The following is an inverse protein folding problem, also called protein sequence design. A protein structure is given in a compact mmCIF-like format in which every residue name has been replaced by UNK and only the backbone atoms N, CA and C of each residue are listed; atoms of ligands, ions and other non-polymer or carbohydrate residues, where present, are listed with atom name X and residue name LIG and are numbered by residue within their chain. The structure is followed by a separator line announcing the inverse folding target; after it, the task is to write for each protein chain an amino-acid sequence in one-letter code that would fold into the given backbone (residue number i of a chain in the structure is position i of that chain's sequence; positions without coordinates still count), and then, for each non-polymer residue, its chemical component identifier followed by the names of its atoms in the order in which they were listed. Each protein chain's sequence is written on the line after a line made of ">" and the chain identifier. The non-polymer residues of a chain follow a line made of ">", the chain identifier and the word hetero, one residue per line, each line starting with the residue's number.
data_IF_339977179529
#
_entry.id   IF_339977179529
#
_cell.length_a   1.000
_cell.length_b   1.000
_cell.length_c   1.000
_cell.angle_alpha   90.00
_cell.angle_beta   90.00
_cell.angle_gamma   90.00
#
_symmetry.space_group_name_H-M   'P 1'
#
loop_
_entity.id
_entity.type
_entity.pdbx_description
1 polymer ?
2 polymer ?
3 non-polymer ?
4 non-polymer ?
5 non-polymer ?
6 non-polymer ?
7 non-polymer ?
8 non-polymer ?
9 water ?
#
# COMPACT_ATOMS: atom_id res chain seq x y z
N UNK A 6 3.76 -13.62 16.54
CA UNK A 6 2.63 -12.81 16.07
C UNK A 6 2.72 -11.41 16.65
N UNK A 7 2.43 -10.41 15.82
CA UNK A 7 2.32 -9.08 16.39
C UNK A 7 1.45 -8.28 15.42
N UNK A 8 0.73 -7.30 15.95
CA UNK A 8 -0.15 -6.49 15.12
C UNK A 8 0.22 -5.03 15.31
N UNK A 9 0.18 -4.26 14.22
CA UNK A 9 0.62 -2.88 14.24
C UNK A 9 -0.53 -1.94 13.92
N UNK A 10 -0.58 -0.82 14.62
CA UNK A 10 -1.43 0.30 14.21
C UNK A 10 -0.51 1.46 13.91
N UNK A 11 -0.61 1.96 12.68
CA UNK A 11 0.19 3.07 12.18
C UNK A 11 -0.72 4.25 11.87
N UNK A 12 -0.35 5.42 12.37
CA UNK A 12 -0.87 6.69 11.89
C UNK A 12 0.25 7.31 11.08
N UNK A 13 0.02 7.51 9.79
CA UNK A 13 1.04 8.09 8.94
C UNK A 13 0.60 9.46 8.47
N UNK A 14 1.59 10.31 8.20
CA UNK A 14 1.41 11.64 7.66
C UNK A 14 2.40 11.91 6.54
N UNK A 15 1.97 12.71 5.59
CA UNK A 15 2.78 13.15 4.47
C UNK A 15 2.57 14.65 4.32
N UNK A 16 3.63 15.42 4.46
CA UNK A 16 3.58 16.86 4.33
C UNK A 16 4.42 17.26 3.13
N UNK A 17 3.78 17.80 2.11
CA UNK A 17 4.46 18.17 0.87
C UNK A 17 4.51 19.68 0.82
N UNK A 18 5.69 20.24 0.97
CA UNK A 18 5.88 21.69 0.92
C UNK A 18 6.31 22.05 -0.50
N UNK A 19 5.39 22.69 -1.24
CA UNK A 19 5.64 23.09 -2.61
C UNK A 19 6.43 24.40 -2.66
N UNK A 20 6.02 25.39 -1.88
CA UNK A 20 6.68 26.69 -1.83
C UNK A 20 6.36 27.34 -0.49
N UNK A 21 6.71 28.61 -0.35
CA UNK A 21 6.68 29.29 0.94
C UNK A 21 5.26 29.48 1.46
N UNK A 22 4.28 29.28 0.61
CA UNK A 22 2.91 29.61 0.91
C UNK A 22 1.96 28.46 0.64
N UNK A 23 2.46 27.33 0.10
CA UNK A 23 1.62 26.19 -0.25
C UNK A 23 2.27 24.92 0.26
N UNK A 24 1.66 24.34 1.28
CA UNK A 24 1.94 22.98 1.68
C UNK A 24 0.64 22.22 1.62
N UNK A 25 0.75 20.90 1.57
CA UNK A 25 -0.42 20.06 1.71
C UNK A 25 -0.12 18.93 2.68
N UNK A 26 -1.12 18.57 3.47
CA UNK A 26 -0.96 17.51 4.45
C UNK A 26 -1.96 16.39 4.32
N UNK A 27 -1.46 15.16 4.23
CA UNK A 27 -2.27 13.97 4.14
C UNK A 27 -1.97 13.04 5.30
N UNK A 28 -2.90 12.13 5.55
CA UNK A 28 -2.78 11.27 6.70
C UNK A 28 -3.80 10.16 6.72
N UNK A 29 -3.41 9.07 7.38
CA UNK A 29 -4.25 7.88 7.40
C UNK A 29 -3.85 6.98 8.55
N UNK A 30 -4.75 6.08 8.91
CA UNK A 30 -4.51 5.09 9.94
C UNK A 30 -4.68 3.69 9.38
N UNK A 31 -3.75 2.80 9.74
CA UNK A 31 -3.60 1.48 9.15
C UNK A 31 -3.46 0.44 10.23
N UNK A 32 -4.24 -0.62 10.11
CA UNK A 32 -4.15 -1.76 11.00
C UNK A 32 -3.42 -2.84 10.20
N UNK A 33 -2.15 -3.09 10.54
CA UNK A 33 -1.21 -3.75 9.64
C UNK A 33 -1.26 -3.15 8.25
N UNK A 34 -1.76 -3.89 7.26
CA UNK A 34 -1.81 -3.36 5.90
C UNK A 34 -3.19 -2.86 5.51
N UNK A 35 -4.15 -2.94 6.42
CA UNK A 35 -5.53 -2.57 6.15
C UNK A 35 -5.77 -1.13 6.59
N UNK A 36 -6.10 -0.26 5.65
CA UNK A 36 -6.43 1.11 6.03
C UNK A 36 -7.72 1.12 6.82
N UNK A 37 -7.68 1.72 8.01
CA UNK A 37 -8.87 1.81 8.84
C UNK A 37 -9.36 3.23 8.99
N UNK A 38 -8.51 4.22 8.70
CA UNK A 38 -8.87 5.61 8.90
C UNK A 38 -8.27 6.45 7.79
N UNK A 39 -9.02 7.47 7.37
CA UNK A 39 -8.51 8.53 6.54
C UNK A 39 -8.56 9.85 7.28
N UNK A 40 -8.05 10.91 6.64
CA UNK A 40 -8.19 12.26 7.14
C UNK A 40 -8.81 13.19 6.09
N UNK A 41 -9.89 13.88 6.46
CA UNK A 41 -10.51 14.86 5.57
C UNK A 41 -9.88 16.24 5.84
N UNK A 42 -9.09 16.70 4.86
CA UNK A 42 -8.28 17.92 4.99
C UNK A 42 -9.10 19.19 4.88
N UNK A 43 -10.19 19.17 4.12
CA UNK A 43 -10.97 20.39 3.98
C UNK A 43 -11.89 20.65 5.15
N UNK A 44 -12.28 19.61 5.89
CA UNK A 44 -12.98 19.79 7.15
C UNK A 44 -12.13 19.40 8.34
N UNK A 45 -10.94 18.86 8.13
CA UNK A 45 -10.03 18.49 9.19
C UNK A 45 -10.63 17.51 10.17
N UNK A 46 -11.15 16.39 9.69
CA UNK A 46 -11.83 15.42 10.55
C UNK A 46 -11.35 14.02 10.22
N UNK A 47 -11.59 13.09 11.14
CA UNK A 47 -11.23 11.69 10.90
C UNK A 47 -12.27 11.07 9.97
N UNK A 48 -11.82 10.25 9.03
CA UNK A 48 -12.72 9.42 8.24
C UNK A 48 -12.64 8.00 8.77
N UNK A 49 -13.75 7.52 9.33
CA UNK A 49 -13.87 6.16 9.83
C UNK A 49 -14.26 5.25 8.66
N UNK A 50 -13.32 4.39 8.23
CA UNK A 50 -13.52 3.67 6.97
C UNK A 50 -14.34 2.40 7.15
N UNK A 51 -14.37 1.84 8.35
CA UNK A 51 -15.17 0.67 8.62
C UNK A 51 -16.14 0.99 9.76
N UNK A 52 -17.23 0.22 9.82
CA UNK A 52 -18.19 0.39 10.90
C UNK A 52 -17.55 0.20 12.28
N UNK A 53 -16.42 -0.52 12.34
CA UNK A 53 -15.75 -0.81 13.61
C UNK A 53 -14.52 0.07 13.85
N UNK A 54 -14.28 1.08 13.02
CA UNK A 54 -13.08 1.89 13.05
C UNK A 54 -12.96 2.78 14.28
N UNK A 55 -14.04 2.93 15.07
CA UNK A 55 -13.95 3.65 16.32
C UNK A 55 -13.44 2.79 17.46
N UNK A 56 -13.25 1.49 17.22
CA UNK A 56 -12.84 0.57 18.26
C UNK A 56 -13.74 0.64 19.47
N UNK A 57 -13.14 0.60 20.65
CA UNK A 57 -13.84 0.79 21.91
C UNK A 57 -13.78 2.24 22.39
N UNK A 58 -13.35 3.18 21.56
CA UNK A 58 -13.24 4.57 21.97
C UNK A 58 -14.60 5.28 21.90
N UNK A 59 -14.84 6.18 22.84
CA UNK A 59 -16.05 7.00 22.82
C UNK A 59 -15.91 8.13 21.81
N UNK A 60 -17.05 8.69 21.41
CA UNK A 60 -17.01 9.85 20.52
C UNK A 60 -16.25 11.00 21.15
N UNK A 61 -16.21 11.04 22.49
CA UNK A 61 -15.54 12.12 23.19
C UNK A 61 -14.03 11.99 23.05
N UNK A 62 -13.51 10.78 23.28
CA UNK A 62 -12.08 10.53 23.08
C UNK A 62 -11.69 10.81 21.64
N UNK A 63 -12.52 10.37 20.69
CA UNK A 63 -12.22 10.57 19.28
C UNK A 63 -12.26 12.06 18.92
N UNK A 64 -13.23 12.83 19.45
CA UNK A 64 -13.26 14.28 19.22
C UNK A 64 -12.01 14.94 19.76
N UNK A 65 -11.58 14.56 20.97
CA UNK A 65 -10.32 15.05 21.50
C UNK A 65 -9.18 14.78 20.52
N UNK A 66 -9.09 13.54 20.03
CA UNK A 66 -7.98 13.19 19.15
C UNK A 66 -8.07 13.97 17.84
N UNK A 67 -9.28 14.12 17.30
CA UNK A 67 -9.49 14.87 16.07
C UNK A 67 -8.98 16.29 16.22
N UNK A 68 -9.37 16.97 17.31
CA UNK A 68 -8.86 18.33 17.54
C UNK A 68 -7.35 18.34 17.69
N UNK A 69 -6.81 17.33 18.35
CA UNK A 69 -5.36 17.27 18.53
C UNK A 69 -4.65 17.12 17.18
N UNK A 70 -5.18 16.27 16.30
CA UNK A 70 -4.57 16.04 15.00
C UNK A 70 -4.67 17.28 14.13
N UNK A 71 -5.80 17.97 14.15
CA UNK A 71 -5.91 19.15 13.30
C UNK A 71 -4.99 20.27 13.81
N UNK A 72 -4.92 20.45 15.13
CA UNK A 72 -3.94 21.38 15.68
C UNK A 72 -2.52 20.99 15.28
N UNK A 73 -2.19 19.69 15.38
CA UNK A 73 -0.86 19.20 15.03
C UNK A 73 -0.54 19.49 13.57
N UNK A 74 -1.41 19.06 12.66
CA UNK A 74 -1.14 19.27 11.23
C UNK A 74 -0.91 20.74 10.94
N UNK A 75 -1.80 21.61 11.42
CA UNK A 75 -1.66 23.02 11.10
C UNK A 75 -0.40 23.60 11.71
N UNK A 76 -0.12 23.29 12.99
CA UNK A 76 1.01 23.88 13.66
C UNK A 76 2.35 23.38 13.16
N UNK A 77 2.42 22.10 12.78
CA UNK A 77 3.65 21.58 12.19
C UNK A 77 3.92 22.22 10.84
N UNK A 78 2.91 22.24 9.96
CA UNK A 78 3.05 22.94 8.69
C UNK A 78 3.49 24.39 8.88
N UNK A 79 2.86 25.08 9.84
CA UNK A 79 3.17 26.50 10.02
C UNK A 79 4.58 26.70 10.54
N UNK A 80 5.00 25.89 11.52
CA UNK A 80 6.34 26.07 12.06
C UNK A 80 7.41 25.75 11.03
N UNK A 81 7.16 24.75 10.18
CA UNK A 81 8.10 24.43 9.12
C UNK A 81 8.15 25.54 8.09
N UNK A 82 7.00 26.08 7.68
CA UNK A 82 7.00 27.18 6.71
C UNK A 82 7.64 28.43 7.27
N UNK A 83 7.48 28.68 8.56
CA UNK A 83 8.18 29.78 9.23
C UNK A 83 9.68 29.56 9.17
N UNK A 84 10.14 28.41 9.65
CA UNK A 84 11.58 28.18 9.81
C UNK A 84 12.28 27.86 8.49
N UNK A 85 11.54 27.65 7.41
CA UNK A 85 12.11 27.51 6.07
C UNK A 85 12.29 28.86 5.38
N UNK A 86 12.13 29.95 6.13
CA UNK A 86 12.39 31.34 5.72
C UNK A 86 12.17 31.63 4.24
N UNK A 87 13.09 32.38 3.64
CA UNK A 87 13.08 32.68 2.21
C UNK A 87 14.09 31.84 1.43
N UNK A 88 14.35 30.61 1.89
CA UNK A 88 15.30 29.73 1.22
C UNK A 88 14.59 28.92 0.14
N UNK A 89 13.98 29.63 -0.82
CA UNK A 89 13.15 28.96 -1.81
C UNK A 89 13.95 28.21 -2.88
N UNK A 90 15.25 28.03 -2.68
CA UNK A 90 15.96 27.01 -3.43
C UNK A 90 15.80 25.63 -2.79
N UNK A 91 15.31 25.57 -1.57
CA UNK A 91 15.11 24.32 -0.84
C UNK A 91 13.78 23.64 -1.16
N UNK A 92 12.85 24.35 -1.84
CA UNK A 92 11.57 23.76 -2.24
C UNK A 92 11.69 23.11 -3.63
N UNK A 93 10.90 22.06 -3.92
CA UNK A 93 9.93 21.44 -3.02
C UNK A 93 10.60 20.44 -2.08
N UNK A 94 10.01 20.20 -0.93
CA UNK A 94 10.50 19.11 -0.09
C UNK A 94 9.31 18.45 0.58
N UNK A 95 9.59 17.35 1.26
CA UNK A 95 8.51 16.47 1.67
C UNK A 95 8.92 15.75 2.95
N UNK A 96 8.05 15.81 3.95
CA UNK A 96 8.29 15.23 5.26
C UNK A 96 7.30 14.08 5.44
N UNK A 97 7.78 12.94 5.93
CA UNK A 97 6.93 11.81 6.23
C UNK A 97 7.00 11.46 7.71
N UNK A 98 5.87 11.10 8.29
CA UNK A 98 5.80 10.73 9.70
C UNK A 98 5.11 9.39 9.79
N UNK A 99 5.70 8.46 10.52
CA UNK A 99 5.08 7.17 10.78
C UNK A 99 5.11 6.98 12.28
N UNK A 100 3.95 7.01 12.91
CA UNK A 100 3.85 6.88 14.35
C UNK A 100 2.86 5.78 14.68
N UNK A 101 2.99 5.17 15.85
CA UNK A 101 2.04 4.12 16.16
C UNK A 101 2.61 3.13 17.16
N UNK A 102 2.05 1.93 17.11
CA UNK A 102 2.37 0.95 18.13
C UNK A 102 2.17 -0.44 17.57
N UNK A 103 2.66 -1.41 18.33
CA UNK A 103 2.58 -2.82 18.00
C UNK A 103 2.27 -3.61 19.25
N UNK A 104 1.25 -4.47 19.16
CA UNK A 104 0.97 -5.46 20.17
C UNK A 104 1.70 -6.74 19.83
N UNK A 105 2.19 -7.42 20.87
CA UNK A 105 3.04 -8.60 20.74
C UNK A 105 2.47 -9.71 21.61
N UNK A 106 2.48 -10.93 21.09
CA UNK A 106 2.14 -12.08 21.92
C UNK A 106 3.25 -12.29 22.95
N UNK A 107 2.90 -12.14 24.23
CA UNK A 107 3.84 -12.42 25.31
C UNK A 107 4.82 -11.31 25.64
N UNK A 108 4.90 -10.26 24.82
CA UNK A 108 5.76 -9.13 25.09
C UNK A 108 4.97 -7.85 25.34
N UNK A 109 5.68 -6.86 25.87
CA UNK A 109 5.08 -5.55 26.04
C UNK A 109 4.87 -4.88 24.68
N UNK A 110 3.97 -3.90 24.61
CA UNK A 110 3.78 -3.19 23.34
C UNK A 110 5.02 -2.41 22.96
N UNK A 111 5.12 -2.09 21.67
CA UNK A 111 6.15 -1.21 21.16
C UNK A 111 5.48 0.07 20.68
N UNK A 112 6.11 1.20 20.91
CA UNK A 112 5.62 2.48 20.41
C UNK A 112 6.70 3.20 19.64
N UNK A 113 6.33 3.86 18.55
CA UNK A 113 7.33 4.47 17.70
C UNK A 113 6.80 5.75 17.07
N UNK A 114 7.75 6.61 16.68
CA UNK A 114 7.44 7.88 16.02
C UNK A 114 8.67 8.25 15.19
N UNK A 115 8.58 8.05 13.88
CA UNK A 115 9.71 8.12 12.97
C UNK A 115 9.44 9.15 11.90
N UNK A 116 10.45 9.93 11.56
CA UNK A 116 10.28 11.03 10.62
C UNK A 116 11.33 10.92 9.54
N UNK A 117 10.91 11.17 8.31
CA UNK A 117 11.77 11.15 7.15
C UNK A 117 11.70 12.51 6.47
N UNK A 118 12.82 12.88 5.86
CA UNK A 118 12.95 14.12 5.09
C UNK A 118 13.46 13.74 3.71
N UNK A 119 12.72 14.14 2.68
CA UNK A 119 13.03 13.77 1.30
C UNK A 119 13.35 12.28 1.16
N UNK A 120 12.59 11.44 1.86
CA UNK A 120 12.72 10.01 1.71
C UNK A 120 13.86 9.38 2.48
N UNK A 121 14.58 10.14 3.29
CA UNK A 121 15.65 9.59 4.13
C UNK A 121 15.29 9.76 5.59
N UNK A 122 15.64 8.75 6.41
CA UNK A 122 15.48 8.88 7.86
C UNK A 122 16.06 10.19 8.34
N UNK A 123 15.28 10.93 9.11
CA UNK A 123 15.74 12.18 9.70
C UNK A 123 15.88 12.06 11.20
N UNK A 124 14.83 11.62 11.90
CA UNK A 124 14.88 11.57 13.35
C UNK A 124 13.77 10.66 13.83
N UNK A 125 13.86 10.25 15.10
CA UNK A 125 12.82 9.42 15.68
C UNK A 125 12.59 9.84 17.12
N UNK A 126 11.49 9.38 17.68
CA UNK A 126 11.19 9.61 19.09
C UNK A 126 11.58 8.37 19.90
N UNK A 127 12.36 8.55 20.96
CA UNK A 127 12.88 7.47 21.79
C UNK A 127 12.47 7.77 23.23
N UNK A 128 11.30 7.27 23.61
CA UNK A 128 10.74 7.33 24.96
C UNK A 128 10.53 8.76 25.43
N UNK A 129 11.61 9.50 25.60
CA UNK A 129 11.54 10.86 26.09
C UNK A 129 12.24 11.86 25.18
N UNK A 130 12.94 11.42 24.14
CA UNK A 130 13.93 12.25 23.46
C UNK A 130 13.82 12.12 21.96
N UNK A 131 13.91 13.24 21.26
CA UNK A 131 14.03 13.23 19.81
C UNK A 131 15.49 12.98 19.43
N UNK A 132 15.72 11.96 18.61
CA UNK A 132 17.05 11.46 18.35
C UNK A 132 17.35 11.61 16.86
N UNK A 133 18.39 12.36 16.48
CA UNK A 133 18.71 12.50 15.06
C UNK A 133 19.24 11.21 14.49
N UNK A 134 18.78 10.89 13.29
CA UNK A 134 19.33 9.75 12.57
C UNK A 134 20.81 10.00 12.31
N UNK A 135 21.68 9.03 12.58
CA UNK A 135 23.10 9.24 12.22
C UNK A 135 23.29 9.52 10.73
N UNK A 136 22.46 8.95 9.87
CA UNK A 136 22.60 9.17 8.43
C UNK A 136 21.89 10.39 7.87
N UNK A 137 21.77 11.48 8.67
CA UNK A 137 21.12 12.67 8.14
C UNK A 137 21.69 13.95 8.73
N UNK A 138 22.84 13.89 9.38
CA UNK A 138 23.65 15.03 9.71
C UNK A 138 22.97 16.28 10.25
N UNK A 139 23.50 17.43 9.82
CA UNK A 139 23.23 18.72 10.47
C UNK A 139 21.75 18.95 10.68
N UNK A 140 20.97 18.92 9.60
CA UNK A 140 19.54 19.22 9.69
C UNK A 140 18.87 18.42 10.79
N UNK A 141 19.13 17.10 10.82
CA UNK A 141 18.51 16.27 11.83
C UNK A 141 18.81 16.81 13.22
N UNK A 142 20.11 16.99 13.52
CA UNK A 142 20.50 17.49 14.82
C UNK A 142 19.80 18.82 15.12
N UNK A 143 19.74 19.72 14.12
CA UNK A 143 19.13 21.01 14.35
C UNK A 143 17.67 20.84 14.76
N UNK A 144 16.91 20.07 13.97
CA UNK A 144 15.50 19.89 14.29
C UNK A 144 15.36 19.28 15.68
N UNK A 145 16.21 18.31 16.00
CA UNK A 145 16.04 17.64 17.28
C UNK A 145 16.31 18.60 18.42
N UNK A 146 17.30 19.48 18.27
CA UNK A 146 17.53 20.49 19.31
C UNK A 146 16.21 21.19 19.61
N UNK A 147 15.55 21.71 18.57
CA UNK A 147 14.34 22.49 18.80
C UNK A 147 13.29 21.62 19.45
N UNK A 148 13.11 20.40 18.92
CA UNK A 148 12.08 19.53 19.43
C UNK A 148 12.37 19.19 20.89
N UNK A 149 13.65 19.01 21.22
CA UNK A 149 13.94 18.66 22.60
C UNK A 149 13.82 19.84 23.54
N UNK A 150 13.94 21.08 23.06
CA UNK A 150 13.96 22.13 24.09
C UNK A 150 12.78 23.07 23.96
N UNK A 151 12.38 23.44 22.74
CA UNK A 151 11.28 24.40 22.58
C UNK A 151 9.91 23.76 22.78
N UNK A 152 9.74 22.49 22.43
CA UNK A 152 8.39 21.92 22.44
C UNK A 152 8.22 20.77 23.42
N UNK A 153 8.39 21.02 24.73
CA UNK A 153 8.43 19.93 25.69
C UNK A 153 7.04 19.37 26.04
N UNK A 154 6.00 20.21 26.06
CA UNK A 154 4.66 19.70 26.29
C UNK A 154 4.14 18.85 25.15
N UNK A 155 4.46 19.25 23.91
CA UNK A 155 4.17 18.43 22.74
C UNK A 155 4.82 17.06 22.91
N UNK A 156 6.02 17.04 23.48
CA UNK A 156 6.77 15.81 23.62
C UNK A 156 6.13 14.88 24.66
N UNK A 157 5.65 15.44 25.79
CA UNK A 157 4.98 14.54 26.73
C UNK A 157 3.66 14.02 26.16
N UNK A 158 2.95 14.85 25.39
CA UNK A 158 1.75 14.40 24.70
C UNK A 158 2.06 13.26 23.72
N UNK A 159 3.12 13.42 22.94
CA UNK A 159 3.51 12.36 22.00
C UNK A 159 3.82 11.07 22.77
N UNK A 160 4.65 11.16 23.81
CA UNK A 160 4.95 9.96 24.59
C UNK A 160 3.67 9.27 25.03
N UNK A 161 2.72 10.04 25.59
CA UNK A 161 1.50 9.43 26.11
C UNK A 161 0.70 8.78 24.98
N UNK A 162 0.65 9.42 23.82
CA UNK A 162 -0.14 8.88 22.71
C UNK A 162 0.45 7.57 22.18
N UNK A 163 1.77 7.52 21.97
CA UNK A 163 2.27 6.31 21.34
C UNK A 163 2.47 5.19 22.35
N UNK A 164 2.65 5.50 23.62
CA UNK A 164 2.94 4.43 24.55
C UNK A 164 1.71 3.96 25.32
N UNK A 165 0.69 4.81 25.45
CA UNK A 165 -0.50 4.48 26.23
C UNK A 165 -1.77 4.49 25.38
N UNK A 166 -2.08 5.61 24.72
CA UNK A 166 -3.32 5.70 23.97
C UNK A 166 -3.33 4.74 22.78
N UNK A 167 -2.20 4.64 22.08
CA UNK A 167 -2.19 3.82 20.85
C UNK A 167 -2.45 2.35 21.13
N UNK A 168 -1.73 1.67 22.03
CA UNK A 168 -2.06 0.25 22.24
C UNK A 168 -3.45 0.04 22.81
N UNK A 169 -3.92 0.90 23.71
CA UNK A 169 -5.30 0.80 24.19
C UNK A 169 -6.28 0.86 23.03
N UNK A 170 -6.10 1.83 22.13
CA UNK A 170 -6.96 1.94 20.97
C UNK A 170 -6.88 0.69 20.11
N UNK A 171 -5.67 0.22 19.86
CA UNK A 171 -5.47 -0.91 18.96
C UNK A 171 -6.11 -2.16 19.52
N UNK A 172 -6.01 -2.37 20.82
CA UNK A 172 -6.70 -3.49 21.44
C UNK A 172 -8.20 -3.40 21.18
N UNK A 173 -8.81 -2.24 21.48
CA UNK A 173 -10.23 -2.10 21.24
C UNK A 173 -10.61 -2.17 19.76
N UNK A 174 -9.68 -1.80 18.87
CA UNK A 174 -9.95 -1.80 17.44
C UNK A 174 -9.92 -3.21 16.87
N UNK A 175 -8.96 -4.03 17.32
CA UNK A 175 -8.97 -5.45 17.01
C UNK A 175 -10.27 -6.10 17.47
N UNK A 176 -10.65 -5.82 18.72
CA UNK A 176 -11.85 -6.43 19.26
C UNK A 176 -13.10 -6.01 18.49
N UNK A 177 -13.23 -4.71 18.20
CA UNK A 177 -14.37 -4.23 17.43
C UNK A 177 -14.38 -4.83 16.03
N UNK A 178 -13.20 -5.05 15.43
CA UNK A 178 -13.15 -5.61 14.10
C UNK A 178 -12.83 -7.09 14.05
N UNK A 179 -13.17 -7.84 15.11
CA UNK A 179 -12.65 -9.21 15.21
C UNK A 179 -13.24 -10.10 14.12
N UNK A 180 -14.53 -9.92 13.80
CA UNK A 180 -15.16 -10.72 12.75
C UNK A 180 -14.64 -10.40 11.35
N UNK A 181 -13.90 -9.30 11.19
CA UNK A 181 -13.31 -8.97 9.90
C UNK A 181 -11.82 -9.31 9.85
N UNK A 182 -11.03 -8.86 10.83
CA UNK A 182 -9.58 -9.03 10.74
C UNK A 182 -9.14 -10.49 10.71
N UNK A 183 -9.97 -11.42 11.20
CA UNK A 183 -9.63 -12.83 11.19
C UNK A 183 -10.38 -13.60 10.11
N UNK A 184 -10.94 -12.89 9.13
CA UNK A 184 -11.71 -13.55 8.09
C UNK A 184 -10.83 -14.51 7.31
N UNK A 185 -11.44 -15.51 6.71
CA UNK A 185 -10.80 -16.33 5.70
C UNK A 185 -11.59 -16.13 4.41
N UNK A 186 -10.88 -15.79 3.33
CA UNK A 186 -11.53 -15.51 2.06
C UNK A 186 -10.93 -16.46 1.01
N UNK A 187 -11.80 -17.24 0.33
CA UNK A 187 -11.28 -18.18 -0.64
C UNK A 187 -10.91 -17.48 -1.94
N UNK A 188 -9.81 -17.85 -2.57
CA UNK A 188 -9.49 -17.29 -3.88
C UNK A 188 -10.22 -18.04 -4.98
N UNK A 189 -10.26 -17.39 -6.13
CA UNK A 189 -10.50 -18.09 -7.39
C UNK A 189 -9.20 -18.13 -8.18
N UNK A 190 -9.15 -19.03 -9.15
CA UNK A 190 -8.01 -19.15 -10.04
C UNK A 190 -8.50 -19.21 -11.48
N UNK A 191 -7.64 -18.75 -12.39
CA UNK A 191 -7.90 -18.96 -13.81
C UNK A 191 -6.56 -19.06 -14.52
N UNK A 192 -6.58 -19.68 -15.70
CA UNK A 192 -5.37 -19.89 -16.49
C UNK A 192 -5.40 -19.01 -17.73
N UNK A 193 -4.22 -18.63 -18.18
CA UNK A 193 -4.08 -17.97 -19.47
C UNK A 193 -2.71 -18.27 -20.05
N UNK A 194 -2.51 -17.90 -21.31
CA UNK A 194 -1.19 -18.00 -21.92
C UNK A 194 -0.44 -16.67 -21.77
N UNK A 195 0.88 -16.74 -21.64
CA UNK A 195 1.66 -15.55 -21.42
C UNK A 195 2.55 -15.26 -22.60
N UNK A 196 3.37 -14.22 -22.50
CA UNK A 196 4.30 -13.91 -23.60
C UNK A 196 5.26 -15.07 -23.83
N UNK A 197 5.57 -15.28 -25.10
CA UNK A 197 6.49 -16.33 -25.51
C UNK A 197 7.80 -16.22 -24.71
N UNK A 198 8.26 -17.31 -24.09
CA UNK A 198 9.60 -17.28 -23.48
C UNK A 198 10.70 -17.48 -24.49
N UNK A 199 10.38 -17.95 -25.70
CA UNK A 199 11.36 -18.24 -26.71
C UNK A 199 10.78 -19.08 -27.83
N UNK A 200 11.51 -19.23 -28.94
CA UNK A 200 11.03 -20.09 -30.01
C UNK A 200 10.87 -21.53 -29.52
N UNK A 201 9.80 -22.19 -29.97
CA UNK A 201 9.48 -23.50 -29.45
C UNK A 201 9.18 -23.54 -27.97
N UNK A 202 8.81 -22.41 -27.35
CA UNK A 202 8.48 -22.38 -25.94
C UNK A 202 7.19 -21.61 -25.72
N UNK A 203 6.45 -22.02 -24.68
CA UNK A 203 5.18 -21.42 -24.32
C UNK A 203 5.28 -21.01 -22.87
N UNK A 204 4.50 -20.01 -22.46
CA UNK A 204 4.40 -19.65 -21.05
C UNK A 204 2.96 -19.79 -20.60
N UNK A 205 2.72 -20.63 -19.59
CA UNK A 205 1.41 -20.78 -18.97
C UNK A 205 1.36 -19.92 -17.71
N UNK A 206 0.17 -19.35 -17.43
CA UNK A 206 -0.03 -18.43 -16.32
C UNK A 206 -1.21 -18.89 -15.48
N UNK A 207 -1.00 -19.06 -14.19
CA UNK A 207 -2.04 -19.40 -13.24
C UNK A 207 -2.24 -18.18 -12.35
N UNK A 208 -3.41 -17.57 -12.43
CA UNK A 208 -3.76 -16.39 -11.67
C UNK A 208 -4.58 -16.85 -10.49
N UNK A 209 -4.23 -16.39 -9.30
CA UNK A 209 -4.93 -16.71 -8.07
C UNK A 209 -5.30 -15.38 -7.42
N UNK A 210 -6.58 -15.13 -7.22
CA UNK A 210 -7.01 -13.81 -6.79
C UNK A 210 -8.12 -13.92 -5.77
N UNK A 211 -8.13 -13.00 -4.81
CA UNK A 211 -9.21 -12.94 -3.85
C UNK A 211 -8.98 -13.72 -2.58
N UNK A 212 -7.74 -14.06 -2.26
CA UNK A 212 -7.49 -14.80 -1.03
C UNK A 212 -7.14 -13.86 0.11
N UNK A 213 -7.51 -14.29 1.31
CA UNK A 213 -7.09 -13.66 2.55
C UNK A 213 -7.17 -14.74 3.62
N UNK A 214 -6.17 -14.86 4.51
CA UNK A 214 -4.97 -14.00 4.59
C UNK A 214 -3.92 -14.31 3.53
N UNK A 215 -2.77 -13.64 3.63
CA UNK A 215 -1.80 -13.58 2.56
C UNK A 215 -1.05 -14.88 2.29
N UNK A 216 -0.71 -15.71 3.29
CA UNK A 216 0.05 -16.94 2.97
C UNK A 216 -0.68 -17.82 1.95
N UNK A 217 0.04 -18.28 0.93
CA UNK A 217 -0.57 -19.06 -0.14
C UNK A 217 0.50 -19.93 -0.79
N UNK A 218 0.08 -21.08 -1.34
CA UNK A 218 0.97 -21.99 -2.04
C UNK A 218 0.39 -22.27 -3.41
N UNK A 219 1.21 -22.17 -4.46
CA UNK A 219 0.76 -22.40 -5.82
C UNK A 219 1.89 -23.11 -6.53
N UNK A 220 1.55 -24.20 -7.23
CA UNK A 220 2.53 -24.94 -8.01
C UNK A 220 1.88 -25.38 -9.32
N UNK A 221 2.65 -25.35 -10.40
CA UNK A 221 2.24 -26.09 -11.59
C UNK A 221 2.55 -27.57 -11.38
N UNK A 222 1.69 -28.43 -11.96
CA UNK A 222 1.69 -29.86 -11.70
C UNK A 222 1.48 -30.62 -13.00
N UNK A 223 2.09 -31.79 -13.12
CA UNK A 223 1.60 -32.81 -14.05
C UNK A 223 1.15 -33.98 -13.19
N UNK A 224 -0.15 -34.10 -13.00
CA UNK A 224 -0.65 -35.08 -12.05
C UNK A 224 -0.22 -34.70 -10.66
N UNK A 225 0.44 -35.61 -9.95
CA UNK A 225 0.92 -35.33 -8.60
C UNK A 225 2.37 -34.87 -8.58
N UNK A 226 2.97 -34.65 -9.75
CA UNK A 226 4.35 -34.21 -9.86
C UNK A 226 4.40 -32.68 -10.00
N UNK A 227 4.88 -32.02 -8.95
CA UNK A 227 5.17 -30.60 -9.03
C UNK A 227 6.19 -30.33 -10.14
N UNK A 228 6.05 -29.20 -10.83
CA UNK A 228 6.87 -28.86 -11.99
C UNK A 228 7.98 -27.88 -11.65
N UNK A 229 9.20 -28.19 -12.12
CA UNK A 229 10.39 -27.41 -11.79
C UNK A 229 10.27 -25.97 -12.24
N UNK A 230 9.69 -25.74 -13.41
CA UNK A 230 9.67 -24.38 -13.93
C UNK A 230 8.74 -23.42 -13.21
N UNK A 231 7.99 -23.87 -12.20
CA UNK A 231 7.03 -22.99 -11.55
C UNK A 231 7.72 -21.73 -11.03
N UNK A 232 7.15 -20.58 -11.33
CA UNK A 232 7.70 -19.33 -10.82
C UNK A 232 6.56 -18.44 -10.32
N UNK A 233 6.63 -18.06 -9.04
CA UNK A 233 5.63 -17.21 -8.42
C UNK A 233 6.06 -15.75 -8.52
N UNK A 234 5.08 -14.88 -8.73
CA UNK A 234 5.32 -13.45 -8.71
C UNK A 234 5.17 -12.87 -7.32
N UNK A 235 5.00 -11.56 -7.27
CA UNK A 235 4.74 -10.88 -6.01
C UNK A 235 3.28 -11.06 -5.61
N UNK A 236 3.02 -11.02 -4.30
CA UNK A 236 1.64 -10.99 -3.83
C UNK A 236 1.17 -9.54 -3.88
N UNK A 237 0.14 -9.29 -4.67
CA UNK A 237 -0.31 -7.95 -5.01
C UNK A 237 -1.66 -7.68 -4.39
N UNK A 238 -1.95 -6.43 -4.06
CA UNK A 238 -3.23 -6.11 -3.39
C UNK A 238 -4.39 -6.00 -4.36
N UNK A 239 -5.55 -6.52 -3.93
CA UNK A 239 -6.83 -6.16 -4.51
C UNK A 239 -7.52 -5.14 -3.61
N UNK A 240 -8.53 -4.49 -4.15
CA UNK A 240 -9.44 -3.69 -3.33
C UNK A 240 -10.27 -4.62 -2.46
N UNK A 241 -10.80 -4.07 -1.37
CA UNK A 241 -11.67 -4.80 -0.43
C UNK A 241 -10.95 -5.96 0.26
N UNK A 242 -9.65 -5.83 0.50
CA UNK A 242 -8.96 -6.70 1.44
C UNK A 242 -8.67 -8.12 0.97
N UNK A 243 -8.28 -8.31 -0.30
CA UNK A 243 -7.82 -9.61 -0.76
C UNK A 243 -6.58 -9.39 -1.60
N UNK A 244 -5.97 -10.49 -2.04
CA UNK A 244 -4.64 -10.46 -2.63
C UNK A 244 -4.62 -11.30 -3.90
N UNK A 245 -3.56 -11.12 -4.66
CA UNK A 245 -3.46 -11.66 -6.01
C UNK A 245 -2.05 -12.16 -6.19
N UNK A 246 -1.90 -13.31 -6.83
CA UNK A 246 -0.61 -13.93 -7.09
C UNK A 246 -0.65 -14.60 -8.46
N UNK A 247 0.42 -14.38 -9.23
CA UNK A 247 0.61 -15.00 -10.54
C UNK A 247 1.71 -16.05 -10.43
N UNK A 248 1.45 -17.24 -10.97
CA UNK A 248 2.43 -18.32 -11.03
C UNK A 248 2.57 -18.75 -12.49
N UNK A 249 3.77 -18.63 -13.04
CA UNK A 249 3.97 -18.98 -14.43
C UNK A 249 4.79 -20.25 -14.56
N UNK A 250 4.77 -20.78 -15.78
CA UNK A 250 5.58 -21.95 -16.11
C UNK A 250 5.97 -21.85 -17.58
N UNK A 251 7.26 -21.99 -17.88
CA UNK A 251 7.69 -22.11 -19.25
C UNK A 251 7.70 -23.60 -19.60
N UNK A 252 7.12 -23.93 -20.75
CA UNK A 252 7.06 -25.33 -21.16
C UNK A 252 7.44 -25.42 -22.64
N UNK A 253 8.10 -26.52 -22.98
CA UNK A 253 8.56 -26.73 -24.34
C UNK A 253 7.37 -26.99 -25.26
N UNK A 254 7.57 -26.69 -26.54
CA UNK A 254 6.59 -26.98 -27.58
C UNK A 254 6.10 -28.43 -27.46
N UNK A 255 4.78 -28.60 -27.46
CA UNK A 255 4.17 -29.91 -27.46
C UNK A 255 4.19 -30.66 -26.14
N UNK A 256 4.05 -29.96 -25.02
CA UNK A 256 4.08 -30.61 -23.72
C UNK A 256 3.13 -29.95 -22.74
N UNK A 257 2.29 -28.99 -23.18
CA UNK A 257 1.38 -28.29 -22.29
C UNK A 257 0.20 -29.16 -21.86
N UNK A 258 -0.20 -30.13 -22.70
CA UNK A 258 -1.35 -30.98 -22.39
C UNK A 258 -1.09 -31.80 -21.14
N UNK A 259 -2.04 -31.75 -20.20
CA UNK A 259 -1.92 -32.51 -18.98
C UNK A 259 -1.42 -31.72 -17.79
N UNK A 260 -1.00 -30.48 -18.01
CA UNK A 260 -0.55 -29.64 -16.89
C UNK A 260 -1.75 -29.03 -16.17
N UNK A 261 -1.58 -28.80 -14.86
CA UNK A 261 -2.61 -28.20 -14.04
C UNK A 261 -1.94 -27.26 -13.06
N UNK A 262 -2.72 -26.35 -12.51
CA UNK A 262 -2.27 -25.43 -11.47
C UNK A 262 -2.96 -25.81 -10.17
N UNK A 263 -2.19 -25.90 -9.09
CA UNK A 263 -2.71 -26.36 -7.79
C UNK A 263 -2.47 -25.28 -6.75
N UNK A 264 -3.53 -24.96 -6.00
CA UNK A 264 -3.55 -23.82 -5.08
C UNK A 264 -3.95 -24.35 -3.69
N UNK A 265 -3.11 -24.07 -2.70
CA UNK A 265 -3.38 -24.35 -1.31
C UNK A 265 -3.47 -23.02 -0.57
N UNK A 266 -4.41 -22.95 0.36
CA UNK A 266 -4.65 -21.74 1.14
C UNK A 266 -5.41 -22.15 2.39
N UNK A 267 -5.21 -21.42 3.47
CA UNK A 267 -5.88 -21.73 4.73
C UNK A 267 -7.40 -21.80 4.55
N UNK A 268 -7.95 -20.98 3.66
CA UNK A 268 -9.41 -20.93 3.50
C UNK A 268 -9.98 -22.16 2.85
N UNK A 269 -9.14 -23.01 2.26
CA UNK A 269 -9.67 -24.18 1.56
C UNK A 269 -9.74 -25.39 2.47
N UNK A 270 -8.77 -25.52 3.37
CA UNK A 270 -8.67 -26.65 4.29
C UNK A 270 -8.98 -27.97 3.60
N UNK A 271 -7.99 -28.55 2.93
CA UNK A 271 -8.20 -29.83 2.28
C UNK A 271 -9.16 -29.79 1.11
N UNK A 272 -9.23 -28.67 0.40
CA UNK A 272 -9.96 -28.57 -0.85
C UNK A 272 -9.09 -27.79 -1.81
N UNK A 273 -7.92 -28.35 -2.14
CA UNK A 273 -7.01 -27.63 -3.02
C UNK A 273 -7.74 -27.27 -4.31
N UNK A 274 -7.51 -26.07 -4.81
CA UNK A 274 -7.96 -25.75 -6.15
C UNK A 274 -7.03 -26.44 -7.14
N UNK A 275 -7.60 -27.17 -8.09
CA UNK A 275 -6.81 -27.76 -9.17
C UNK A 275 -7.48 -27.37 -10.49
N UNK A 276 -6.74 -26.64 -11.33
CA UNK A 276 -7.23 -26.17 -12.63
C UNK A 276 -6.41 -26.79 -13.74
N UNK A 277 -7.06 -27.45 -14.68
CA UNK A 277 -6.32 -28.05 -15.78
C UNK A 277 -6.20 -27.06 -16.93
N UNK A 278 -5.01 -27.02 -17.54
CA UNK A 278 -4.81 -26.25 -18.76
C UNK A 278 -5.59 -26.86 -19.91
N UNK A 279 -6.46 -26.07 -20.55
CA UNK A 279 -7.30 -26.61 -21.60
C UNK A 279 -7.02 -25.99 -22.97
N UNK A 280 -5.87 -25.33 -23.13
CA UNK A 280 -5.39 -25.14 -24.47
C UNK A 280 -5.17 -23.72 -24.97
N UNK A 281 -4.22 -23.48 -25.91
CA UNK A 281 -3.47 -24.47 -26.71
C UNK A 281 -4.36 -25.54 -27.36
N UNK B 3 15.47 14.79 -2.66
CA UNK B 3 16.68 14.02 -2.93
C UNK B 3 16.91 12.95 -1.85
N UNK B 4 16.99 11.69 -2.25
CA UNK B 4 16.90 11.34 -3.67
C UNK B 4 15.47 11.02 -4.09
N UNK B 5 15.37 10.49 -5.30
CA UNK B 5 14.10 10.29 -5.97
C UNK B 5 14.08 8.87 -6.51
N UNK B 6 12.94 8.19 -6.37
CA UNK B 6 12.79 6.83 -6.85
C UNK B 6 11.62 6.72 -7.81
N UNK B 7 11.75 5.85 -8.75
CA UNK B 7 10.89 5.82 -9.92
C UNK B 7 9.75 4.84 -9.70
N UNK B 8 8.50 5.26 -9.98
CA UNK B 8 7.38 4.35 -9.76
C UNK B 8 7.53 3.07 -10.53
N UNK B 9 7.12 1.98 -9.89
CA UNK B 9 6.90 0.69 -10.51
C UNK B 9 5.38 0.53 -10.72
N UNK B 10 4.99 -0.02 -11.86
CA UNK B 10 3.58 -0.01 -12.30
C UNK B 10 3.16 -1.44 -12.63
N UNK B 11 2.15 -1.96 -11.93
CA UNK B 11 1.67 -3.30 -12.20
C UNK B 11 0.17 -3.23 -12.46
N UNK B 12 -0.29 -3.90 -13.52
CA UNK B 12 -1.69 -3.87 -13.95
C UNK B 12 -2.21 -5.29 -14.00
N UNK B 13 -3.38 -5.51 -13.40
CA UNK B 13 -3.91 -6.87 -13.32
C UNK B 13 -5.41 -6.79 -13.06
N UNK B 14 -6.13 -7.83 -13.42
CA UNK B 14 -7.57 -7.86 -13.22
C UNK B 14 -7.90 -8.65 -11.96
N UNK B 15 -9.01 -8.29 -11.33
CA UNK B 15 -9.46 -8.96 -10.12
C UNK B 15 -10.05 -10.33 -10.42
N UNK B 16 -10.61 -10.51 -11.61
CA UNK B 16 -11.34 -11.69 -12.04
C UNK B 16 -10.88 -12.07 -13.42
N UNK B 17 -11.18 -13.29 -13.89
CA UNK B 17 -10.78 -13.69 -15.24
C UNK B 17 -11.29 -12.70 -16.27
N UNK B 18 -10.46 -12.39 -17.26
CA UNK B 18 -10.80 -11.41 -18.28
C UNK B 18 -11.72 -12.07 -19.30
N UNK B 19 -13.03 -11.89 -19.14
CA UNK B 19 -14.01 -12.47 -20.04
C UNK B 19 -14.91 -11.36 -20.57
N UNK B 20 -14.96 -11.24 -21.90
CA UNK B 20 -15.71 -10.16 -22.53
C UNK B 20 -17.17 -10.18 -22.07
N UNK B 21 -17.69 -8.98 -21.76
CA UNK B 21 -19.06 -8.87 -21.30
C UNK B 21 -19.27 -9.15 -19.83
N UNK B 22 -18.26 -9.56 -19.08
CA UNK B 22 -18.41 -9.81 -17.66
C UNK B 22 -17.83 -8.66 -16.86
N UNK B 23 -18.62 -8.13 -15.93
CA UNK B 23 -18.12 -7.11 -15.02
C UNK B 23 -16.90 -7.63 -14.28
N UNK B 24 -15.94 -6.74 -14.05
CA UNK B 24 -14.62 -7.09 -13.54
C UNK B 24 -14.08 -5.84 -12.86
N UNK B 25 -12.89 -5.98 -12.26
CA UNK B 25 -12.16 -4.84 -11.73
C UNK B 25 -10.74 -4.85 -12.29
N UNK B 26 -10.30 -3.69 -12.77
CA UNK B 26 -8.94 -3.45 -13.24
C UNK B 26 -8.16 -2.74 -12.15
N UNK B 27 -7.03 -3.32 -11.75
CA UNK B 27 -6.15 -2.78 -10.72
C UNK B 27 -4.86 -2.27 -11.34
N UNK B 28 -4.38 -1.15 -10.81
CA UNK B 28 -3.04 -0.65 -11.09
C UNK B 28 -2.37 -0.36 -9.75
N UNK B 29 -1.34 -1.13 -9.43
CA UNK B 29 -0.55 -0.96 -8.22
C UNK B 29 0.74 -0.23 -8.57
N UNK B 30 0.91 0.98 -8.05
CA UNK B 30 2.05 1.85 -8.33
C UNK B 30 2.83 2.00 -7.04
N UNK B 31 4.08 1.55 -7.04
CA UNK B 31 4.81 1.39 -5.78
C UNK B 31 6.27 1.80 -5.94
N UNK B 32 6.93 2.05 -4.81
CA UNK B 32 8.35 2.31 -4.82
C UNK B 32 8.76 3.67 -5.32
N UNK B 33 7.88 4.68 -5.27
CA UNK B 33 8.27 5.97 -5.80
C UNK B 33 8.51 6.98 -4.68
N UNK B 34 9.27 8.03 -5.02
CA UNK B 34 9.51 9.18 -4.15
C UNK B 34 9.92 10.33 -5.04
N UNK B 35 9.40 11.55 -4.83
CA UNK B 35 8.44 11.92 -3.79
C UNK B 35 6.99 11.62 -4.16
N UNK B 36 6.03 12.07 -3.34
CA UNK B 36 4.67 11.58 -3.46
C UNK B 36 3.93 12.18 -4.66
N UNK B 37 4.29 13.39 -5.07
CA UNK B 37 3.63 14.04 -6.20
C UNK B 37 3.69 13.12 -7.41
N UNK B 38 2.51 12.69 -7.89
CA UNK B 38 2.41 11.72 -8.99
C UNK B 38 1.06 11.90 -9.67
N UNK B 39 0.98 11.49 -10.94
CA UNK B 39 -0.28 11.40 -11.66
C UNK B 39 -0.43 9.97 -12.11
N UNK B 40 -1.44 9.27 -11.58
CA UNK B 40 -1.78 7.91 -12.00
C UNK B 40 -3.20 7.95 -12.56
N UNK B 41 -3.37 7.45 -13.80
CA UNK B 41 -4.66 7.40 -14.47
C UNK B 41 -4.88 6.00 -15.03
N UNK B 42 -6.08 5.47 -14.86
CA UNK B 42 -6.48 4.28 -15.61
C UNK B 42 -7.09 4.73 -16.92
N UNK B 43 -6.79 4.00 -18.00
CA UNK B 43 -7.22 4.37 -19.33
C UNK B 43 -8.05 3.27 -19.96
N UNK B 44 -9.03 3.72 -20.74
CA UNK B 44 -9.79 2.89 -21.67
C UNK B 44 -9.64 3.54 -23.04
N UNK B 45 -8.96 2.86 -23.95
CA UNK B 45 -8.73 3.34 -25.32
C UNK B 45 -8.12 4.74 -25.30
N UNK B 46 -7.10 4.91 -24.45
CA UNK B 46 -6.30 6.11 -24.40
C UNK B 46 -6.80 7.20 -23.48
N UNK B 47 -8.08 7.16 -23.10
CA UNK B 47 -8.71 8.24 -22.34
C UNK B 47 -8.78 7.88 -20.86
N UNK B 48 -8.43 8.85 -20.01
CA UNK B 48 -8.52 8.69 -18.57
C UNK B 48 -9.90 8.17 -18.19
N UNK B 49 -9.93 7.19 -17.30
CA UNK B 49 -11.21 6.71 -16.77
C UNK B 49 -11.58 7.59 -15.59
N UNK B 50 -12.71 8.29 -15.72
CA UNK B 50 -13.09 9.33 -14.78
C UNK B 50 -13.52 8.74 -13.45
N UNK B 51 -14.15 7.58 -13.48
CA UNK B 51 -14.76 7.05 -12.28
C UNK B 51 -13.84 5.94 -11.80
N UNK B 52 -12.87 6.29 -10.97
CA UNK B 52 -11.94 5.32 -10.44
C UNK B 52 -11.88 5.45 -8.93
N UNK B 53 -11.33 4.42 -8.32
CA UNK B 53 -11.03 4.41 -6.89
C UNK B 53 -9.53 4.36 -6.70
N UNK B 54 -9.06 4.95 -5.62
CA UNK B 54 -7.66 4.78 -5.28
C UNK B 54 -7.52 4.76 -3.77
N UNK B 55 -6.53 4.00 -3.30
CA UNK B 55 -6.23 4.01 -1.88
C UNK B 55 -5.61 5.37 -1.49
N UNK B 56 -5.71 5.70 -0.21
CA UNK B 56 -5.01 6.87 0.27
C UNK B 56 -3.53 6.61 0.18
N UNK B 57 -2.76 7.68 0.02
CA UNK B 57 -1.30 7.58 -0.02
C UNK B 57 -0.76 6.89 1.23
N UNK B 58 0.13 5.92 1.00
CA UNK B 58 0.81 5.23 2.08
C UNK B 58 2.26 5.01 1.66
N UNK B 59 3.06 4.43 2.55
CA UNK B 59 4.45 4.25 2.19
C UNK B 59 5.02 3.04 2.94
N UNK B 60 6.11 2.52 2.38
CA UNK B 60 6.76 1.32 2.88
C UNK B 60 7.78 1.70 3.95
N UNK B 61 8.42 0.68 4.52
CA UNK B 61 9.42 0.92 5.54
C UNK B 61 10.61 1.69 4.99
N UNK B 62 10.88 1.59 3.69
CA UNK B 62 11.96 2.38 3.13
C UNK B 62 11.54 3.82 2.83
N UNK B 63 10.30 4.20 3.14
CA UNK B 63 9.71 5.53 2.93
C UNK B 63 9.23 5.75 1.48
N UNK B 64 9.38 4.78 0.59
CA UNK B 64 8.83 4.92 -0.74
C UNK B 64 7.32 4.72 -0.73
N UNK B 65 6.62 5.49 -1.56
CA UNK B 65 5.17 5.52 -1.57
C UNK B 65 4.58 4.40 -2.43
N UNK B 66 3.32 4.07 -2.14
CA UNK B 66 2.54 3.17 -2.98
C UNK B 66 1.07 3.57 -3.00
N UNK B 67 0.42 3.27 -4.12
CA UNK B 67 -0.97 3.57 -4.39
C UNK B 67 -1.57 2.38 -5.12
N UNK B 68 -2.79 2.01 -4.75
CA UNK B 68 -3.58 1.04 -5.49
C UNK B 68 -4.75 1.77 -6.13
N UNK B 69 -4.86 1.63 -7.45
CA UNK B 69 -5.99 2.14 -8.22
C UNK B 69 -6.82 0.96 -8.66
N UNK B 70 -8.13 1.16 -8.75
CA UNK B 70 -8.99 0.11 -9.29
C UNK B 70 -10.26 0.74 -9.84
N UNK B 71 -10.80 0.11 -10.87
CA UNK B 71 -12.07 0.55 -11.41
C UNK B 71 -12.86 -0.65 -11.90
N UNK B 72 -14.17 -0.57 -11.76
CA UNK B 72 -15.02 -1.58 -12.35
C UNK B 72 -15.03 -1.36 -13.85
N UNK B 73 -14.91 -2.45 -14.62
CA UNK B 73 -14.85 -2.38 -16.07
C UNK B 73 -15.40 -3.67 -16.65
N UNK B 74 -15.92 -3.57 -17.86
CA UNK B 74 -16.44 -4.72 -18.59
C UNK B 74 -15.62 -4.88 -19.86
N UNK B 75 -14.71 -5.84 -19.92
CA UNK B 75 -13.88 -6.00 -21.11
C UNK B 75 -14.72 -6.40 -22.32
N UNK B 76 -14.21 -6.02 -23.49
CA UNK B 76 -14.69 -6.51 -24.77
C UNK B 76 -13.47 -6.80 -25.62
N UNK B 77 -13.70 -7.28 -26.85
CA UNK B 77 -12.59 -7.64 -27.72
C UNK B 77 -11.86 -6.40 -28.23
N UNK B 78 -12.61 -5.34 -28.55
CA UNK B 78 -12.01 -4.14 -29.10
C UNK B 78 -11.30 -3.29 -28.05
N UNK B 79 -11.74 -3.38 -26.79
CA UNK B 79 -11.38 -2.41 -25.76
C UNK B 79 -9.96 -2.63 -25.24
N UNK B 80 -9.22 -1.53 -25.11
CA UNK B 80 -7.84 -1.55 -24.64
C UNK B 80 -7.72 -0.78 -23.33
N UNK B 81 -7.07 -1.37 -22.34
CA UNK B 81 -6.97 -0.80 -21.00
C UNK B 81 -5.51 -0.62 -20.60
N UNK B 82 -5.25 0.45 -19.85
CA UNK B 82 -3.88 0.76 -19.50
C UNK B 82 -3.83 1.51 -18.17
N UNK B 83 -2.64 1.64 -17.63
CA UNK B 83 -2.37 2.50 -16.48
C UNK B 83 -1.26 3.46 -16.87
N UNK B 84 -1.54 4.74 -16.83
CA UNK B 84 -0.59 5.78 -17.21
C UNK B 84 -0.10 6.48 -15.95
N UNK B 85 1.19 6.76 -15.89
CA UNK B 85 1.82 7.34 -14.70
C UNK B 85 2.81 8.41 -15.11
N UNK B 86 2.67 9.59 -14.55
CA UNK B 86 3.67 10.63 -14.67
C UNK B 86 4.22 10.94 -13.28
N UNK B 87 5.51 11.29 -13.25
CA UNK B 87 6.28 11.47 -12.03
C UNK B 87 7.56 12.21 -12.39
N UNK B 88 8.13 12.91 -11.42
CA UNK B 88 9.29 13.75 -11.71
C UNK B 88 10.45 12.90 -12.24
N UNK B 89 10.51 11.64 -11.83
CA UNK B 89 11.53 10.70 -12.30
C UNK B 89 11.30 10.21 -13.72
N UNK B 90 10.28 10.71 -14.42
CA UNK B 90 9.83 10.18 -15.70
C UNK B 90 9.82 11.32 -16.70
N UNK B 91 10.55 11.14 -17.81
CA UNK B 91 10.65 12.19 -18.82
C UNK B 91 9.29 12.46 -19.47
N UNK B 92 8.69 11.44 -20.06
CA UNK B 92 7.38 11.24 -20.64
C UNK B 92 6.49 10.52 -19.65
N UNK B 93 5.19 10.79 -19.64
CA UNK B 93 4.26 9.86 -18.99
C UNK B 93 4.52 8.45 -19.49
N UNK B 94 4.35 7.48 -18.60
CA UNK B 94 4.61 6.08 -18.89
C UNK B 94 3.30 5.32 -18.91
N UNK B 95 2.97 4.70 -20.04
CA UNK B 95 1.73 3.96 -20.19
C UNK B 95 2.08 2.48 -20.13
N UNK B 96 1.53 1.78 -19.16
CA UNK B 96 1.68 0.33 -19.06
C UNK B 96 0.37 -0.28 -19.53
N UNK B 97 0.43 -1.02 -20.63
CA UNK B 97 -0.79 -1.53 -21.25
C UNK B 97 -1.22 -2.81 -20.50
N UNK B 98 -2.52 -3.01 -20.33
CA UNK B 98 -2.98 -4.19 -19.61
C UNK B 98 -3.04 -5.36 -20.56
N UNK B 99 -2.10 -6.30 -20.40
CA UNK B 99 -2.18 -7.58 -21.08
C UNK B 99 -3.27 -8.39 -20.41
N UNK B 100 -4.33 -8.71 -21.15
CA UNK B 100 -5.45 -9.43 -20.57
C UNK B 100 -5.02 -10.80 -20.05
N UNK B 101 -4.16 -11.48 -20.80
CA UNK B 101 -3.77 -12.85 -20.46
C UNK B 101 -2.73 -12.86 -19.34
N UNK B 102 -1.73 -12.01 -19.45
CA UNK B 102 -0.58 -12.06 -18.57
C UNK B 102 -0.67 -11.08 -17.41
N UNK B 103 -1.45 -10.01 -17.56
CA UNK B 103 -1.25 -8.81 -16.74
C UNK B 103 0.09 -8.17 -17.09
N UNK B 104 0.38 -7.08 -16.39
CA UNK B 104 1.58 -6.31 -16.67
C UNK B 104 2.24 -6.02 -15.32
N UNK B 105 3.08 -6.95 -14.86
CA UNK B 105 3.80 -6.87 -13.60
C UNK B 105 5.29 -6.69 -13.87
N UNK B 106 6.06 -6.38 -12.83
CA UNK B 106 7.52 -6.40 -13.05
C UNK B 106 8.21 -7.21 -11.94
#
# INVERSE_FOLDING_TARGET
>A
ADASQEHVSFHVIQIFSFVNQSWARGQGSGWLDELQTHGWDSESGTIIFLHQWSKGQFSNEELSDLELLFRFYLFGLTREIQDHASQDYSKYPFEVQVKAGCELHSGGSPEGFFQVAFNGLDLLSFQQTTWVPSPGCGSLAQSVCHLLNHQYEGVTETVYNLIRSTCPRFLLGLLDAGKMYVHRQVRPEAWLSSGPSPGPGRLQLVCHVSGFYPKPVWVMWMRGEQEQQGTQLGDILPNANGTWYLRATLDVADGEAAGLSCRVKHSSLEGQDIILYWRGSLVPR
>B
DAAIQRTPKIQVYSRHPAENGKSNFLNCYVSGFHPSDIEVDLLKNGERIEKVEHSDLSFSKDWSFYLLYYTEFTPTEKDEYACRVNHVTLSQPKIVKWDRDMGSLVPR
#
